data_IF_807505221286
#
_entry.id   IF_807505221286
#
_cell.length_a   1.000
_cell.length_b   1.000
_cell.length_c   1.000
_cell.angle_alpha   90.00
_cell.angle_beta   90.00
_cell.angle_gamma   90.00
#
_symmetry.space_group_name_H-M   'P 1'
#
loop_
_entity.id
_entity.type
_entity.pdbx_description
1 polymer ?
#
# COMPACT_ATOMS: atom_id res chain seq x y z
N UNK A 1 17.64 98.15 -42.14
CA UNK A 1 18.05 98.00 -43.43
C UNK A 1 16.95 98.45 -44.80
N UNK A 2 17.27 99.38 -45.16
CA UNK A 2 16.47 99.86 -45.89
C UNK A 2 16.02 98.30 -47.61
N UNK A 3 14.93 98.59 -47.69
CA UNK A 3 14.96 97.65 -49.09
C UNK A 3 13.89 98.59 -50.03
N UNK A 4 14.93 99.66 -50.99
CA UNK A 4 13.91 100.54 -51.92
C UNK A 4 13.08 99.56 -52.76
N UNK A 5 11.94 100.18 -52.58
CA UNK A 5 11.02 99.26 -53.51
C UNK A 5 11.05 100.04 -55.38
N UNK A 6 11.77 99.26 -55.70
CA UNK A 6 11.91 99.73 -57.34
C UNK A 6 10.42 99.68 -57.90
N UNK A 7 9.94 100.46 -58.05
CA UNK A 7 8.70 100.78 -58.69
C UNK A 7 8.80 101.08 -60.23
N UNK A 8 9.28 100.33 -61.33
CA UNK A 8 9.58 100.43 -62.49
C UNK A 8 8.45 100.62 -63.18
N UNK A 9 8.49 102.24 -63.56
CA UNK A 9 7.23 102.43 -64.50
C UNK A 9 7.25 102.06 -65.65
N UNK A 10 5.97 101.08 -65.89
CA UNK A 10 5.91 100.74 -67.06
C UNK A 10 5.09 101.90 -67.99
N UNK A 11 6.47 102.17 -68.67
CA UNK A 11 5.77 103.50 -69.91
C UNK A 11 5.03 102.46 -70.81
N UNK A 12 3.83 102.39 -70.60
CA UNK A 12 2.70 101.74 -72.16
C UNK A 12 3.16 102.40 -73.28
N UNK A 13 3.32 101.38 -74.33
CA UNK A 13 3.45 101.74 -75.59
C UNK A 13 2.26 102.07 -76.45
N UNK A 14 2.55 103.17 -76.85
CA UNK A 14 1.64 104.38 -77.79
C UNK A 14 1.01 103.22 -78.87
N UNK A 15 -0.15 103.16 -79.22
CA UNK A 15 -0.60 102.30 -80.37
C UNK A 15 -0.99 103.05 -81.07
N UNK A 16 -0.68 104.55 -81.47
CA UNK A 16 -0.75 105.12 -82.72
C UNK A 16 0.36 105.12 -83.65
N UNK A 17 1.60 104.89 -83.11
CA UNK A 17 2.72 104.32 -83.41
C UNK A 17 3.13 103.36 -83.92
N UNK A 18 3.47 102.86 -84.97
CA UNK A 18 4.24 101.61 -85.71
C UNK A 18 5.19 101.04 -84.47
N UNK A 19 5.83 101.77 -84.00
CA UNK A 19 7.16 101.19 -83.21
C UNK A 19 6.52 100.87 -81.95
N UNK A 20 5.65 101.64 -81.05
CA UNK A 20 4.59 101.00 -80.37
C UNK A 20 3.94 100.45 -80.55
N UNK A 21 2.92 99.66 -81.51
CA UNK A 21 2.55 98.59 -81.83
C UNK A 21 3.33 97.20 -81.57
N UNK A 22 4.46 97.36 -82.23
CA UNK A 22 5.65 96.17 -82.44
C UNK A 22 6.06 96.05 -80.78
N UNK A 23 6.73 96.83 -80.09
CA UNK A 23 6.81 96.74 -78.45
C UNK A 23 5.58 96.06 -77.79
N UNK A 24 4.47 96.53 -78.07
CA UNK A 24 3.17 95.71 -77.61
C UNK A 24 3.16 94.46 -78.13
N UNK A 25 3.29 94.10 -79.38
CA UNK A 25 3.27 92.79 -79.63
C UNK A 25 4.33 92.02 -78.99
N UNK A 26 5.70 92.29 -79.14
CA UNK A 26 6.57 91.79 -78.23
C UNK A 26 6.31 91.23 -76.70
N UNK A 27 5.85 92.41 -76.03
CA UNK A 27 5.15 92.05 -74.31
C UNK A 27 4.04 90.84 -74.65
N UNK A 28 3.26 91.37 -75.58
CA UNK A 28 1.83 89.88 -75.42
C UNK A 28 2.55 89.01 -75.74
N UNK A 29 3.46 88.56 -76.90
CA UNK A 29 4.20 87.11 -77.08
C UNK A 29 4.86 87.10 -75.43
N UNK A 30 6.25 87.30 -75.12
CA UNK A 30 6.30 87.60 -73.50
C UNK A 30 5.46 86.88 -72.74
N UNK A 31 4.20 87.46 -72.86
CA UNK A 31 3.12 87.20 -71.56
C UNK A 31 2.75 85.65 -71.86
N UNK A 32 2.09 85.53 -73.43
CA UNK A 32 1.81 84.51 -73.91
C UNK A 32 2.63 83.17 -73.43
N UNK A 33 4.40 83.58 -73.70
CA UNK A 33 5.55 82.71 -73.05
C UNK A 33 5.07 81.93 -72.26
N UNK A 34 5.14 83.05 -70.80
CA UNK A 34 4.93 82.78 -69.49
C UNK A 34 3.41 82.15 -69.05
N UNK A 35 2.26 82.41 -70.08
CA UNK A 35 1.40 81.69 -69.54
C UNK A 35 1.36 80.28 -70.36
N UNK A 36 2.19 79.73 -70.93
CA UNK A 36 2.51 78.45 -71.63
C UNK A 36 3.10 77.75 -70.20
N UNK A 37 4.23 78.54 -69.95
CA UNK A 37 5.06 78.17 -68.80
C UNK A 37 4.71 77.77 -67.73
N UNK A 38 3.47 78.67 -67.26
CA UNK A 38 2.75 78.07 -65.89
C UNK A 38 2.11 77.48 -66.14
N UNK A 39 1.22 77.11 -67.33
CA UNK A 39 -0.04 76.01 -67.51
C UNK A 39 0.84 74.16 -67.84
N UNK A 40 2.31 74.65 -67.79
CA UNK A 40 3.03 72.90 -68.06
C UNK A 40 3.12 72.74 -66.69
N UNK A 41 3.67 74.03 -65.68
CA UNK A 41 3.82 73.69 -63.92
C UNK A 41 2.78 73.35 -63.36
N UNK A 42 1.89 73.96 -63.64
CA UNK A 42 0.06 73.25 -63.16
C UNK A 42 -0.64 72.03 -63.58
N UNK A 43 -0.12 72.10 -64.86
CA UNK A 43 0.02 70.47 -65.50
C UNK A 43 0.26 69.40 -64.91
N UNK A 44 1.75 69.61 -64.65
CA UNK A 44 2.17 68.61 -63.49
C UNK A 44 2.16 68.66 -62.31
N UNK A 45 1.69 69.64 -61.60
CA UNK A 45 1.64 69.94 -60.07
C UNK A 45 0.06 69.03 -60.26
N UNK A 46 -0.79 69.28 -60.68
CA UNK A 46 -2.15 68.67 -61.21
C UNK A 46 -1.54 67.14 -61.09
N UNK A 47 -0.84 66.69 -61.88
CA UNK A 47 -0.62 65.37 -62.35
C UNK A 47 0.09 64.16 -60.76
N UNK A 48 1.02 65.58 -59.86
CA UNK A 48 1.70 64.76 -58.93
C UNK A 48 0.19 64.62 -57.87
N UNK A 49 -0.11 65.82 -57.86
CA UNK A 49 -1.31 65.58 -56.72
C UNK A 49 -2.35 64.56 -57.12
N UNK A 50 -2.57 64.20 -58.04
CA UNK A 50 -3.66 63.34 -59.12
C UNK A 50 -2.63 61.72 -58.13
N UNK A 51 -1.10 61.45 -58.41
CA UNK A 51 -0.85 60.29 -58.03
C UNK A 51 -0.32 59.95 -57.14
N UNK A 52 -0.02 61.30 -55.78
CA UNK A 52 -0.12 61.39 -54.83
C UNK A 52 -1.78 60.67 -53.88
N UNK A 53 -3.03 61.88 -54.30
CA UNK A 53 -4.12 60.93 -53.83
C UNK A 53 -4.48 59.43 -53.99
N UNK A 54 -4.19 58.64 -55.14
CA UNK A 54 -4.24 57.43 -55.32
C UNK A 54 -3.32 56.70 -54.44
N UNK A 55 -2.23 56.90 -54.41
CA UNK A 55 -1.62 56.47 -52.86
C UNK A 55 -2.05 56.53 -51.76
N UNK A 56 -2.28 57.75 -51.20
CA UNK A 56 -3.39 58.01 -49.80
C UNK A 56 -4.59 56.57 -49.94
N UNK A 57 -5.47 56.68 -51.33
CA UNK A 57 -6.33 55.72 -51.08
C UNK A 57 -5.77 54.49 -51.17
N UNK A 58 -4.96 53.99 -51.86
CA UNK A 58 -4.50 52.64 -51.82
C UNK A 58 -3.80 52.16 -50.64
N UNK A 59 -3.18 53.31 -49.61
CA UNK A 59 -2.99 53.27 -48.55
C UNK A 59 -3.71 53.26 -47.32
N UNK A 60 -4.78 53.39 -47.59
CA UNK A 60 -6.12 53.61 -46.35
C UNK A 60 -6.79 52.24 -46.63
N UNK A 61 -7.09 51.58 -48.05
CA UNK A 61 -7.69 50.03 -48.15
C UNK A 61 -6.64 49.16 -47.48
N UNK A 62 -5.71 49.18 -47.74
CA UNK A 62 -4.51 48.16 -47.28
C UNK A 62 -4.33 48.57 -45.93
N UNK A 63 -4.07 49.61 -45.10
CA UNK A 63 -4.37 49.32 -43.82
C UNK A 63 -6.30 49.54 -42.87
N UNK A 64 -6.88 49.71 -44.10
CA UNK A 64 -8.34 48.83 -43.25
C UNK A 64 -8.34 47.51 -43.51
N UNK A 65 -7.47 46.75 -44.47
CA UNK A 65 -7.84 45.66 -44.90
C UNK A 65 -6.89 44.70 -43.49
N UNK A 66 -5.76 45.00 -43.54
CA UNK A 66 -4.79 44.65 -42.29
C UNK A 66 -5.47 44.87 -41.17
N UNK A 67 -5.82 45.88 -40.73
CA UNK A 67 -7.00 46.00 -39.01
C UNK A 67 -8.16 44.89 -39.06
N UNK A 68 -8.46 44.46 -40.38
CA UNK A 68 -10.03 43.44 -40.22
C UNK A 68 -9.21 42.34 -40.06
N UNK A 69 -8.25 41.97 -41.01
CA UNK A 69 -7.84 40.80 -41.03
C UNK A 69 -6.63 40.22 -39.15
N UNK A 70 -6.36 41.42 -38.93
CA UNK A 70 -5.72 41.19 -37.30
C UNK A 70 -7.06 41.11 -36.11
N UNK A 71 -8.35 41.68 -36.52
CA UNK A 71 -9.36 41.82 -35.79
C UNK A 71 -9.79 40.07 -35.97
N UNK A 72 -9.64 39.60 -36.85
CA UNK A 72 -10.20 38.34 -37.16
C UNK A 72 -9.17 37.47 -36.51
N UNK A 73 -8.29 37.46 -36.76
CA UNK A 73 -6.89 36.68 -36.62
C UNK A 73 -7.21 36.57 -34.56
N UNK A 74 -7.54 37.84 -34.04
CA UNK A 74 -7.61 38.29 -32.75
C UNK A 74 -8.82 37.47 -32.11
N UNK A 75 -9.89 37.43 -33.25
CA UNK A 75 -11.29 36.59 -32.66
C UNK A 75 -11.00 35.12 -32.59
N UNK A 76 -10.11 34.50 -33.82
CA UNK A 76 -10.52 33.08 -33.39
C UNK A 76 -9.62 32.46 -32.45
N UNK A 77 -8.18 33.89 -32.06
CA UNK A 77 -7.68 32.76 -31.14
C UNK A 77 -7.70 33.16 -29.98
N UNK A 78 -8.56 33.85 -29.64
CA UNK A 78 -9.79 34.00 -28.26
C UNK A 78 -10.51 32.66 -28.13
N UNK A 79 -11.74 32.74 -29.57
CA UNK A 79 -12.19 31.92 -29.40
C UNK A 79 -11.54 30.29 -28.97
N UNK A 80 -10.29 29.61 -29.64
CA UNK A 80 -9.30 28.62 -29.53
C UNK A 80 -9.04 28.83 -27.70
N UNK A 81 -8.55 29.89 -26.95
CA UNK A 81 -8.15 30.12 -26.10
C UNK A 81 -9.32 29.62 -24.75
N UNK A 82 -10.51 30.25 -25.50
CA UNK A 82 -11.54 30.22 -24.48
C UNK A 82 -12.04 28.51 -24.67
N UNK A 83 -11.84 27.57 -25.60
CA UNK A 83 -12.94 26.37 -25.72
C UNK A 83 -11.04 25.53 -24.95
N UNK A 84 -9.76 26.12 -25.26
CA UNK A 84 -8.93 25.10 -24.23
C UNK A 84 -8.83 25.36 -22.57
N UNK A 85 -9.60 26.62 -21.79
CA UNK A 85 -9.65 27.13 -20.75
C UNK A 85 -10.75 26.31 -20.62
N UNK A 86 -11.74 25.94 -20.81
CA UNK A 86 -12.79 25.53 -20.94
C UNK A 86 -12.81 23.48 -20.68
N UNK A 87 -11.88 23.11 -21.65
CA UNK A 87 -10.99 22.03 -21.50
C UNK A 87 -10.00 21.70 -20.63
N UNK A 88 -9.63 22.28 -19.93
CA UNK A 88 -8.64 22.42 -18.40
C UNK A 88 -9.36 22.57 -17.46
N UNK A 89 -10.71 23.31 -16.97
CA UNK A 89 -11.02 23.36 -16.34
C UNK A 89 -12.25 21.96 -16.04
N UNK A 90 -12.45 21.45 -16.92
CA UNK A 90 -13.25 19.80 -16.92
C UNK A 90 -12.31 19.05 -16.38
N UNK A 91 -10.98 18.99 -16.73
CA UNK A 91 -10.21 18.11 -16.07
C UNK A 91 -9.46 18.57 -15.18
N UNK A 92 -9.50 19.83 -15.04
CA UNK A 92 -9.23 20.16 -13.39
C UNK A 92 -10.11 19.61 -11.94
N UNK A 93 -11.75 19.89 -12.61
CA UNK A 93 -12.46 19.27 -11.67
C UNK A 93 -12.36 17.77 -11.82
N UNK A 94 -12.27 17.24 -12.88
CA UNK A 94 -12.58 15.39 -12.58
C UNK A 94 -11.11 15.13 -11.71
N UNK A 95 -9.87 15.44 -11.73
CA UNK A 95 -8.18 15.53 -11.28
C UNK A 95 -9.22 15.52 -9.55
N UNK A 96 -9.60 16.65 -8.80
CA UNK A 96 -10.29 16.94 -8.36
C UNK A 96 -10.91 15.75 -7.30
N UNK A 97 -11.97 15.85 -7.88
CA UNK A 97 -13.16 14.46 -7.70
C UNK A 97 -12.28 13.09 -7.53
N UNK A 98 -11.46 12.91 -7.74
CA UNK A 98 -10.62 11.53 -8.01
C UNK A 98 -9.74 11.96 -6.91
N UNK A 99 -9.03 13.24 -6.81
CA UNK A 99 -8.10 13.27 -5.16
C UNK A 99 -8.87 13.03 -4.33
N UNK A 100 -9.96 13.79 -4.11
CA UNK A 100 -10.79 13.43 -2.95
C UNK A 100 -11.30 11.87 -2.83
N UNK A 101 -11.76 11.04 -4.11
CA UNK A 101 -12.05 9.50 -4.10
C UNK A 101 -10.90 8.86 -2.56
N UNK A 102 -9.76 9.11 -3.78
CA UNK A 102 -8.20 8.74 -3.27
C UNK A 102 -8.01 9.11 -1.66
N UNK A 103 -8.16 10.42 -1.27
CA UNK A 103 -7.77 10.88 -0.23
C UNK A 103 -8.74 9.98 1.07
N UNK A 104 -10.35 9.55 0.53
CA UNK A 104 -11.18 9.10 1.38
C UNK A 104 -10.76 7.31 1.81
N UNK A 105 -10.48 7.05 0.40
CA UNK A 105 -10.04 5.41 0.26
C UNK A 105 -8.89 5.26 0.98
N UNK A 106 -7.64 6.23 1.18
CA UNK A 106 -6.82 6.28 2.12
C UNK A 106 -6.99 6.39 3.75
N UNK A 107 -7.73 7.44 3.77
CA UNK A 107 -8.41 7.39 5.55
C UNK A 107 -9.44 6.15 5.63
N UNK A 108 -9.61 5.49 4.88
CA UNK A 108 -10.19 4.61 5.26
C UNK A 108 -9.13 2.87 5.36
N UNK A 109 -8.45 3.08 4.46
CA UNK A 109 -7.36 1.67 5.05
C UNK A 109 -6.72 2.43 6.03
N UNK A 110 -6.12 3.58 6.32
CA UNK A 110 -5.17 3.71 7.36
C UNK A 110 -6.42 3.14 8.91
N UNK A 111 -7.46 3.84 9.07
CA UNK A 111 -8.78 3.35 10.41
C UNK A 111 -8.26 1.88 10.32
N UNK A 112 -8.55 1.31 8.85
CA UNK A 112 -8.67 -0.37 9.12
C UNK A 112 -7.41 -1.11 9.58
N UNK A 113 -6.24 -0.40 9.10
CA UNK A 113 -4.92 -0.91 9.71
C UNK A 113 -4.62 -0.54 11.16
N UNK A 114 -5.06 0.59 11.49
CA UNK A 114 -4.81 0.68 12.96
C UNK A 114 -5.70 -0.23 13.53
N UNK A 115 -7.06 -0.23 13.24
CA UNK A 115 -7.86 -1.38 13.75
C UNK A 115 -6.98 -2.47 14.33
N UNK A 116 -6.24 -2.74 12.79
CA UNK A 116 -5.67 -4.38 12.64
C UNK A 116 -4.54 -4.63 13.92
N UNK A 117 -3.63 -3.47 13.83
CA UNK A 117 -2.51 -3.71 14.58
C UNK A 117 -2.81 -3.33 15.63
N UNK A 118 -3.85 -2.87 16.61
CA UNK A 118 -4.81 -2.79 17.92
C UNK A 118 -5.20 -4.39 18.21
N UNK A 119 -5.82 -5.12 16.99
CA UNK A 119 -6.02 -6.52 17.15
C UNK A 119 -4.99 -7.11 17.76
N UNK A 120 -3.47 -6.89 16.53
CA UNK A 120 -2.19 -7.82 16.68
C UNK A 120 -1.40 -7.83 17.89
N UNK A 121 -1.39 -6.44 18.31
CA UNK A 121 -0.57 -5.75 19.69
C UNK A 121 -1.28 -6.70 21.08
N UNK A 122 -2.71 -7.27 20.88
CA UNK A 122 -3.32 -8.38 22.20
C UNK A 122 -2.63 -9.32 22.06
N UNK A 123 -2.41 -10.24 20.81
CA UNK A 123 -1.89 -11.62 20.28
C UNK A 123 -0.90 -11.41 20.23
N UNK A 124 0.01 -10.04 20.92
CA UNK A 124 1.63 -10.57 20.71
C UNK A 124 1.83 -10.85 21.83
N UNK A 125 0.90 -11.29 23.18
CA UNK A 125 1.24 -11.59 24.72
C UNK A 125 1.65 -13.28 24.22
N UNK A 126 1.28 -13.67 23.05
CA UNK A 126 1.30 -15.07 22.84
C UNK A 126 3.26 -15.00 23.30
N UNK A 127 3.59 -16.50 23.88
CA UNK A 127 4.57 -16.99 23.81
C UNK A 127 5.30 -17.44 22.94
N UNK A 128 6.75 -16.90 22.08
CA UNK A 128 7.06 -16.96 20.80
C UNK A 128 7.79 -18.54 21.26
N UNK A 129 6.99 -20.09 21.11
CA UNK A 129 7.99 -21.31 20.91
C UNK A 129 8.31 -21.49 19.30
N UNK A 130 9.27 -21.70 19.46
CA UNK A 130 9.22 -22.64 17.89
C UNK A 130 8.90 -23.87 18.05
N UNK A 131 7.70 -23.91 16.78
CA UNK A 131 7.06 -25.04 16.49
C UNK A 131 7.98 -25.28 15.19
N UNK A 132 8.60 -26.44 15.65
CA UNK A 132 9.48 -27.35 14.41
C UNK A 132 8.32 -28.40 13.81
N UNK A 133 7.44 -27.87 12.74
CA UNK A 133 6.70 -29.00 12.57
C UNK A 133 7.85 -30.10 11.61
N UNK A 134 7.48 -31.52 12.34
CA UNK A 134 8.14 -32.78 11.30
C UNK A 134 6.79 -33.42 11.42
N UNK A 135 6.08 -32.71 10.37
CA UNK A 135 5.08 -33.66 9.62
C UNK A 135 5.08 -34.47 8.37
N UNK A 136 5.06 -35.21 8.67
CA UNK A 136 4.94 -36.24 7.36
C UNK A 136 3.32 -35.83 6.46
N UNK A 137 3.55 -35.43 5.34
CA UNK A 137 2.69 -35.28 4.21
C UNK A 137 1.66 -36.18 3.57
N UNK A 138 0.95 -37.15 3.97
CA UNK A 138 -0.12 -38.09 3.58
C UNK A 138 -0.59 -37.63 3.10
N UNK A 139 -1.37 -38.18 1.56
CA UNK A 139 -2.37 -37.65 0.68
C UNK A 139 -3.67 -37.08 1.47
N UNK A 140 -4.30 -36.31 1.04
CA UNK A 140 -5.49 -36.04 1.90
C UNK A 140 -6.82 -36.35 1.46
N UNK A 141 -6.97 -37.38 1.57
CA UNK A 141 -8.75 -38.24 1.33
C UNK A 141 -9.28 -38.68 2.44
N UNK A 142 -9.41 -38.69 3.42
CA UNK A 142 -10.06 -38.92 4.60
C UNK A 142 -9.59 -38.38 5.90
N UNK A 143 -10.17 -37.73 6.07
CA UNK A 143 -10.80 -36.97 7.68
C UNK A 143 -9.59 -36.83 8.14
N UNK A 144 -8.62 -36.01 8.25
CA UNK A 144 -7.46 -36.10 9.32
C UNK A 144 -7.88 -36.09 10.51
N UNK A 145 -8.39 -37.27 11.37
CA UNK A 145 -8.22 -36.92 12.64
C UNK A 145 -6.97 -37.45 13.64
N UNK A 146 -6.57 -36.24 13.79
CA UNK A 146 -5.53 -35.97 14.61
C UNK A 146 -5.34 -36.88 15.58
N UNK A 147 -4.88 -38.10 16.00
CA UNK A 147 -5.08 -38.86 17.36
C UNK A 147 -3.69 -38.22 18.04
N UNK A 148 -3.59 -37.52 18.51
CA UNK A 148 -2.60 -37.06 19.24
C UNK A 148 -2.69 -37.67 20.17
N UNK A 149 -1.74 -38.89 20.16
CA UNK A 149 -1.53 -39.75 21.69
C UNK A 149 -0.26 -38.58 22.26
N UNK A 150 -1.05 -38.41 23.71
CA UNK A 150 -0.05 -37.37 24.85
C UNK A 150 0.86 -38.10 24.89
N UNK A 151 2.18 -38.08 24.47
CA UNK A 151 3.24 -38.36 24.87
C UNK A 151 3.65 -37.83 26.26
N UNK A 152 3.78 -38.10 27.49
CA UNK A 152 4.35 -37.23 28.82
C UNK A 152 5.89 -37.67 28.99
N UNK A 153 6.68 -37.39 28.31
CA UNK A 153 8.32 -37.42 28.35
C UNK A 153 8.42 -36.78 30.19
N UNK A 154 8.35 -37.87 30.94
CA UNK A 154 9.23 -37.37 32.16
C UNK A 154 10.45 -37.82 32.34
N UNK A 155 11.59 -36.62 32.33
CA UNK A 155 13.15 -37.41 32.83
C UNK A 155 13.30 -37.64 34.15
N UNK A 156 13.26 -39.00 34.18
CA UNK A 156 13.90 -40.05 35.23
C UNK A 156 15.12 -40.19 35.41
N UNK A 157 15.53 -39.70 36.52
CA UNK A 157 17.05 -40.39 36.98
C UNK A 157 17.51 -41.74 37.02
N UNK A 158 18.32 -42.23 36.72
CA UNK A 158 18.48 -43.56 36.48
C UNK A 158 18.98 -44.66 37.74
N UNK A 159 17.81 -45.81 38.10
CA UNK A 159 17.31 -46.13 39.22
C UNK A 159 15.67 -46.12 39.35
N UNK A 160 15.13 -44.65 39.12
CA UNK A 160 13.67 -44.52 39.36
C UNK A 160 13.22 -44.96 38.69
N UNK A 161 11.42 -45.66 38.90
CA UNK A 161 10.66 -46.19 38.21
C UNK A 161 9.69 -45.30 38.28
N UNK A 162 8.51 -44.74 37.51
CA UNK A 162 7.26 -44.34 37.45
C UNK A 162 5.84 -45.04 37.54
N UNK A 163 5.47 -45.39 38.92
CA UNK A 163 3.91 -46.22 38.82
C UNK A 163 2.42 -45.24 38.65
N UNK A 164 1.80 -45.53 38.12
CA UNK A 164 0.53 -45.10 38.30
C UNK A 164 -0.49 -46.22 38.76
N UNK A 165 -1.47 -45.61 39.53
CA UNK A 165 -2.21 -46.45 40.19
C UNK A 165 -3.76 -46.18 40.00
N UNK A 166 -4.46 -46.52 39.44
CA UNK A 166 -5.79 -46.85 39.14
C UNK A 166 -6.80 -45.80 40.43
N UNK A 167 -6.58 -46.84 41.29
CA UNK A 167 -6.92 -46.32 42.41
C UNK A 167 -6.36 -45.11 43.43
N UNK A 168 -6.83 -43.96 43.36
CA UNK A 168 -5.96 -42.85 43.95
C UNK A 168 -6.02 -43.16 45.67
N UNK A 169 -6.55 -44.53 46.12
CA UNK A 169 -6.68 -44.77 47.49
C UNK A 169 -5.05 -45.46 47.76
N UNK A 170 -4.49 -46.23 46.95
CA UNK A 170 -3.86 -46.61 46.46
C UNK A 170 -3.02 -46.63 46.73
N UNK A 171 -2.58 -45.44 45.59
CA UNK A 171 -1.32 -44.52 45.74
C UNK A 171 -1.05 -43.40 46.96
N UNK A 172 -1.68 -43.24 47.37
CA UNK A 172 -1.89 -42.07 49.01
C UNK A 172 -1.35 -43.22 49.54
N UNK A 173 -1.71 -44.45 49.94
CA UNK A 173 -1.27 -45.66 51.00
C UNK A 173 0.39 -45.79 51.04
N UNK A 174 0.70 -46.23 49.74
CA UNK A 174 1.93 -46.41 49.34
C UNK A 174 2.79 -44.98 48.97
N UNK A 175 2.34 -44.08 48.96
CA UNK A 175 3.60 -42.61 49.16
C UNK A 175 3.41 -42.44 50.95
N UNK A 176 2.31 -42.51 51.69
CA UNK A 176 2.43 -42.30 53.22
C UNK A 176 3.44 -43.53 53.53
N UNK A 177 3.63 -44.88 53.29
CA UNK A 177 4.47 -45.34 54.04
C UNK A 177 6.11 -44.84 53.79
N UNK A 178 6.47 -44.16 52.79
CA UNK A 178 7.67 -43.97 52.21
C UNK A 178 8.46 -45.06 51.88
N UNK A 179 9.00 -45.86 52.49
CA UNK A 179 10.09 -46.80 52.36
C UNK A 179 9.15 -48.30 52.24
N UNK A 180 9.32 -49.17 51.29
CA UNK A 180 8.68 -50.54 50.57
C UNK A 180 9.86 -51.05 50.67
N UNK A 181 9.48 -52.26 51.01
CA UNK A 181 10.13 -53.94 50.81
C UNK A 181 9.67 -54.27 49.70
N UNK A 182 10.24 -54.48 48.42
CA UNK A 182 10.27 -55.34 47.45
C UNK A 182 10.92 -56.59 47.26
N UNK A 183 10.11 -57.67 47.48
CA UNK A 183 11.15 -59.08 47.29
C UNK A 183 11.02 -59.17 45.46
N UNK A 184 12.06 -59.68 45.10
CA UNK A 184 12.59 -60.43 43.99
C UNK A 184 12.70 -61.66 43.74
N UNK A 185 11.87 -62.53 44.47
CA UNK A 185 12.57 -64.43 44.47
C UNK A 185 13.56 -64.09 45.13
N UNK A 186 13.62 -65.70 46.17
CA UNK A 186 14.77 -66.01 46.61
C UNK A 186 14.83 -65.48 47.92
N UNK A 187 16.40 -65.14 47.87
CA UNK A 187 17.23 -64.47 49.72
C UNK A 187 16.89 -62.78 48.64
N UNK A 188 16.81 -62.26 47.58
CA UNK A 188 16.81 -60.90 47.54
C UNK A 188 15.75 -59.54 47.42
N UNK A 189 16.23 -59.05 48.10
CA UNK A 189 15.23 -57.58 48.68
C UNK A 189 15.80 -56.74 48.11
N UNK A 190 14.85 -55.37 47.74
CA UNK A 190 15.38 -54.13 47.61
C UNK A 190 14.04 -53.32 48.03
N UNK A 191 14.88 -52.17 48.99
CA UNK A 191 14.27 -51.20 49.64
C UNK A 191 14.14 -50.18 48.58
N UNK A 192 12.94 -50.17 48.32
CA UNK A 192 12.48 -48.41 47.55
C UNK A 192 11.90 -47.46 47.89
N UNK A 193 12.06 -46.12 47.70
CA UNK A 193 11.60 -45.04 48.15
C UNK A 193 10.07 -44.71 47.62
N UNK A 194 9.04 -44.34 48.20
CA UNK A 194 7.98 -43.97 47.01
C UNK A 194 7.54 -42.16 47.42
N UNK A 195 7.60 -41.93 46.21
CA UNK A 195 7.80 -40.24 46.40
C UNK A 195 6.42 -39.76 45.53
N UNK A 196 5.86 -38.81 46.11
CA UNK A 196 4.76 -38.57 44.71
C UNK A 196 5.44 -36.97 43.81
N UNK A 197 4.94 -37.20 42.29
CA UNK A 197 5.30 -37.04 41.14
C UNK A 197 4.07 -35.77 40.67
N UNK A 198 4.20 -34.77 40.67
CA UNK A 198 3.59 -34.10 40.33
C UNK A 198 3.09 -33.73 38.85
N UNK A 199 2.34 -34.54 38.19
CA UNK A 199 2.41 -34.64 36.61
C UNK A 199 1.23 -33.98 36.11
N UNK A 200 1.44 -32.65 35.35
CA UNK A 200 0.32 -31.93 34.77
C UNK A 200 0.42 -32.32 33.43
N UNK A 201 -1.05 -33.45 33.01
CA UNK A 201 -1.48 -33.79 32.08
C UNK A 201 -2.48 -32.78 31.61
N UNK A 202 -1.99 -32.38 30.27
CA UNK A 202 -2.89 -31.40 29.10
C UNK A 202 -4.50 -31.66 29.39
N UNK A 203 -5.17 -31.61 30.29
CA UNK A 203 -6.90 -32.30 29.78
C UNK A 203 -7.93 -31.71 28.98
N UNK A 204 -7.18 -31.13 28.52
CA UNK A 204 -8.11 -30.06 26.74
C UNK A 204 -7.06 -29.17 26.17
N UNK A 205 -6.95 -29.29 24.61
CA UNK A 205 -6.78 -28.17 24.40
C UNK A 205 -8.05 -27.29 24.14
N UNK A 206 -8.65 -26.63 24.04
CA UNK A 206 -10.16 -26.18 23.33
C UNK A 206 -9.62 -25.05 22.25
N UNK A 207 -9.19 -25.75 21.12
CA UNK A 207 -9.81 -24.91 19.79
C UNK A 207 -11.34 -24.58 20.01
N UNK A 208 -11.69 -22.82 19.62
CA UNK A 208 -12.82 -22.87 19.26
C UNK A 208 -13.72 -22.97 18.57
N UNK A 209 -12.77 -24.09 17.34
CA UNK A 209 -13.43 -24.23 15.96
C UNK A 209 -14.07 -25.73 15.67
N UNK A 210 -13.80 -26.79 17.17
CA UNK A 210 -13.61 -28.19 16.70
C UNK A 210 -14.44 -28.71 17.94
N UNK A 211 -15.17 -29.57 17.76
CA UNK A 211 -16.62 -29.97 17.79
C UNK A 211 -15.67 -31.25 19.01
N UNK A 212 -15.53 -32.05 20.15
CA UNK A 212 -15.09 -32.82 20.51
C UNK A 212 -15.93 -33.81 20.07
N UNK A 213 -15.35 -35.06 19.35
CA UNK A 213 -15.88 -36.51 19.30
C UNK A 213 -15.89 -37.03 20.78
N UNK A 214 -17.29 -37.56 20.97
CA UNK A 214 -17.64 -38.27 21.92
C UNK A 214 -16.92 -39.06 22.65
N UNK A 215 -16.43 -39.63 23.97
CA UNK A 215 -16.67 -40.58 24.88
C UNK A 215 -15.82 -41.52 24.49
N UNK A 216 -14.73 -41.91 23.98
CA UNK A 216 -14.03 -43.18 23.54
C UNK A 216 -13.63 -43.84 25.53
N UNK A 217 -14.10 -44.46 26.27
CA UNK A 217 -13.53 -45.33 27.48
C UNK A 217 -12.42 -46.26 26.34
N UNK A 218 -11.49 -45.93 26.77
CA UNK A 218 -10.23 -46.50 26.75
C UNK A 218 -9.55 -47.26 27.79
N UNK A 219 -9.96 -48.49 27.73
CA UNK A 219 -9.73 -49.31 28.91
C UNK A 219 -8.01 -49.23 28.73
N UNK A 220 -7.22 -48.85 29.23
CA UNK A 220 -5.98 -48.40 29.29
C UNK A 220 -4.89 -50.08 29.98
N UNK A 221 -5.00 -50.66 29.42
CA UNK A 221 -4.49 -51.71 30.10
C UNK A 221 -2.56 -51.30 30.74
N UNK A 222 -2.56 -51.64 31.92
CA UNK A 222 -1.19 -51.16 32.32
C UNK A 222 -0.01 -51.98 31.70
N UNK A 223 0.46 -51.71 30.84
CA UNK A 223 1.91 -51.74 29.91
C UNK A 223 2.90 -51.15 30.61
N UNK A 224 3.02 -52.25 31.90
CA UNK A 224 4.16 -52.10 32.68
C UNK A 224 5.94 -51.81 31.64
N UNK A 225 5.92 -50.86 31.48
CA UNK A 225 7.42 -50.63 30.54
C UNK A 225 8.16 -50.59 31.79
N UNK A 226 8.91 -51.39 32.20
CA UNK A 226 10.29 -51.07 32.59
C UNK A 226 11.67 -50.98 31.81
N UNK A 227 12.12 -49.70 31.93
CA UNK A 227 13.34 -49.63 31.63
C UNK A 227 14.30 -49.50 32.65
N UNK A 228 15.91 -50.16 32.05
CA UNK A 228 16.80 -50.54 32.99
C UNK A 228 18.03 -49.39 31.96
N UNK A 229 18.43 -48.54 32.45
CA UNK A 229 19.54 -47.91 32.10
C UNK A 229 20.70 -48.08 32.86
N UNK A 230 21.58 -48.85 32.07
CA UNK A 230 23.11 -49.15 33.15
C UNK A 230 23.78 -48.17 32.49
N UNK A 231 24.90 -47.62 33.74
CA UNK A 231 25.22 -46.29 34.00
C UNK A 231 26.62 -46.74 33.33
N UNK A 232 27.03 -47.68 33.19
CA UNK A 232 28.72 -48.53 32.47
C UNK A 232 28.75 -49.55 32.25
N UNK A 233 29.01 -49.85 30.42
CA UNK A 233 29.59 -50.27 30.03
C UNK A 233 28.15 -51.10 28.99
N UNK A 234 28.45 -50.71 27.61
CA UNK A 234 27.90 -51.29 26.55
C UNK A 234 26.97 -51.49 26.44
N UNK A 235 25.90 -51.58 24.89
CA UNK A 235 24.52 -51.41 24.92
C UNK A 235 24.76 -53.16 24.19
N UNK A 236 24.06 -54.54 24.11
CA UNK A 236 23.01 -54.23 22.95
C UNK A 236 22.10 -55.43 23.64
N UNK A 237 21.02 -55.97 22.64
CA UNK A 237 20.02 -56.74 22.35
C UNK A 237 18.94 -57.00 23.65
N UNK A 238 17.53 -56.63 23.23
CA UNK A 238 16.23 -56.61 23.60
C UNK A 238 15.73 -58.00 23.65
N UNK A 239 15.15 -58.26 25.05
CA UNK A 239 13.60 -59.18 24.86
C UNK A 239 13.31 -59.29 26.12
N UNK A 240 11.82 -58.69 25.72
CA UNK A 240 10.56 -58.32 26.01
C UNK A 240 10.61 -59.59 26.65
N UNK A 241 10.75 -59.88 28.35
CA UNK A 241 9.93 -60.71 29.13
C UNK A 241 8.47 -60.77 29.71
N UNK A 242 7.54 -61.37 29.73
CA UNK A 242 5.94 -61.10 30.23
C UNK A 242 6.25 -61.63 31.45
N UNK A 243 6.21 -61.31 32.44
CA UNK A 243 6.02 -61.97 33.60
C UNK A 243 4.55 -62.13 34.28
N UNK A 244 3.15 -62.27 34.39
CA UNK A 244 2.14 -62.42 34.87
C UNK A 244 2.25 -63.15 35.89
N UNK A 245 2.13 -62.22 37.40
CA UNK A 245 2.11 -62.76 38.50
C UNK A 245 0.16 -62.99 38.49
N UNK A 246 0.57 -64.76 38.41
CA UNK A 246 -0.78 -65.26 39.06
C UNK A 246 -0.40 -65.87 40.99
N UNK A 247 -1.25 -65.03 41.47
CA UNK A 247 -1.26 -64.51 43.16
C UNK A 247 -2.51 -65.37 43.52
N UNK A 248 -2.79 -66.68 43.75
CA UNK A 248 -3.87 -67.54 44.55
C UNK A 248 -3.63 -66.85 45.84
N UNK A 249 -4.51 -66.10 46.32
CA UNK A 249 -4.71 -65.98 48.11
C UNK A 249 -5.83 -66.99 48.20
N UNK A 250 -5.09 -67.57 49.13
CA UNK A 250 -5.93 -68.58 49.63
C UNK A 250 -5.64 -67.94 51.22
N UNK A 251 -7.51 -67.52 51.35
CA UNK A 251 -7.76 -67.38 52.74
C UNK A 251 -7.28 -68.50 53.70
N UNK A 252 -7.24 -67.95 54.82
CA UNK A 252 -7.11 -68.79 56.45
C UNK A 252 -7.46 -67.56 57.03
N UNK A 253 -8.67 -67.52 57.74
CA UNK A 253 -8.73 -66.37 58.70
C UNK A 253 -8.53 -67.83 60.26
N UNK A 254 -7.90 -66.77 61.11
CA UNK A 254 -8.14 -67.28 62.42
C UNK A 254 -8.40 -66.15 63.30
N UNK A 255 -9.13 -65.59 64.34
CA UNK A 255 -9.76 -64.70 65.05
C UNK A 255 -9.32 -64.53 66.38
N UNK A 256 -9.06 -63.34 66.54
CA UNK A 256 -8.46 -63.22 67.89
C UNK A 256 -8.99 -61.58 68.24
N UNK A 257 -10.23 -61.44 68.61
CA UNK A 257 -11.00 -60.13 69.47
C UNK A 257 -10.53 -60.03 71.14
N UNK A 258 -9.34 -59.07 71.17
CA UNK A 258 -9.88 -58.56 73.00
C UNK A 258 -10.79 -58.31 73.50
N UNK A 259 -11.01 -58.00 74.59
CA UNK A 259 -10.93 -57.57 75.87
C UNK A 259 -11.89 -57.95 77.07
N UNK A 260 -11.95 -57.15 78.25
CA UNK A 260 -11.91 -57.40 79.11
C UNK A 260 -13.23 -57.41 80.21
N UNK A 261 -13.85 -57.91 81.22
CA UNK A 261 -14.34 -57.66 82.61
C UNK A 261 -15.29 -56.60 82.60
N UNK A 262 -16.41 -56.83 82.59
CA UNK A 262 -17.43 -56.21 83.74
C UNK A 262 -18.03 -57.54 84.35
#
# INVERSE_FOLDING_TARGET
MSSDEDFSLVVDPSEETLDGLRALIEIEKSKHAQLLDDQAELTHSISETQGLNQQFKSRAVTLQQDMDQDQDRGRDQEAQDQERVKLMQKEELEIRQELDRVSAQLQEEETTMERLRAQADVFSGAPERSLVFQGVTGKPQDGVSFLMEPTVEYPMEGGTALITFEEATVAQRVVSKRRHKVDLGGEFYINVEARAVPITVPSSVQDPGLKPASDGQSYSEDKLYIHFSKTRHGGEKWTSATCSPRAELQSSASSRTTSPDV
#
